data_IF_790782012325
#
_entry.id   IF_790782012325
#
_cell.length_a   1.000
_cell.length_b   1.000
_cell.length_c   1.000
_cell.angle_alpha   90.00
_cell.angle_beta   90.00
_cell.angle_gamma   90.00
#
_symmetry.space_group_name_H-M   'P 1'
#
loop_
_entity.id
_entity.type
_entity.pdbx_description
1 polymer ?
#
# COMPACT_ATOMS: atom_id res chain seq x y z
N UNK A 1 27.44 -1.06 6.15
CA UNK A 1 27.76 -0.58 4.74
C UNK A 1 28.19 -2.05 3.95
N UNK A 2 28.75 -2.90 4.70
CA UNK A 2 28.90 -3.96 3.64
C UNK A 2 27.43 -4.70 3.46
N UNK A 3 26.33 -4.52 3.54
CA UNK A 3 25.18 -4.81 3.49
C UNK A 3 24.75 -4.24 2.13
N UNK A 4 24.60 -3.17 2.28
CA UNK A 4 24.63 -2.04 0.72
C UNK A 4 25.64 -2.59 -0.50
N UNK A 5 26.73 -2.52 -0.35
CA UNK A 5 27.62 -3.20 -1.02
C UNK A 5 26.98 -4.49 -2.10
N UNK A 6 26.88 -5.40 -1.03
CA UNK A 6 26.57 -7.05 -1.55
C UNK A 6 25.21 -6.37 -2.16
N UNK A 7 24.25 -5.32 -2.13
CA UNK A 7 23.15 -5.08 -2.51
C UNK A 7 23.30 -4.19 -3.95
N UNK A 8 23.89 -3.79 -4.19
CA UNK A 8 24.38 -3.29 -5.10
C UNK A 8 25.23 -3.96 -6.47
N UNK A 9 25.85 -4.77 -5.87
CA UNK A 9 27.14 -5.88 -6.51
C UNK A 9 25.91 -6.88 -7.28
N UNK A 10 24.87 -7.09 -6.35
CA UNK A 10 23.95 -8.12 -6.91
C UNK A 10 22.86 -7.32 -7.84
N UNK A 11 22.46 -6.02 -7.71
CA UNK A 11 21.92 -5.15 -8.76
C UNK A 11 22.67 -5.17 -10.24
N UNK A 12 23.60 -4.84 -9.94
CA UNK A 12 24.69 -4.79 -11.24
C UNK A 12 24.97 -6.09 -11.61
N UNK A 13 25.59 -7.52 -11.05
CA UNK A 13 25.20 -8.26 -11.44
C UNK A 13 23.88 -9.26 -12.56
N UNK A 14 22.95 -8.40 -11.86
CA UNK A 14 21.25 -8.56 -12.32
C UNK A 14 21.06 -7.83 -13.71
N UNK A 15 21.83 -6.30 -13.45
CA UNK A 15 21.59 -5.77 -14.93
C UNK A 15 22.37 -6.32 -15.94
N UNK A 16 23.77 -7.01 -15.38
CA UNK A 16 24.48 -7.35 -16.46
C UNK A 16 23.71 -8.78 -17.15
N UNK A 17 23.37 -9.41 -16.37
CA UNK A 17 22.82 -10.78 -17.26
C UNK A 17 21.53 -10.02 -17.92
N UNK A 18 20.85 -9.29 -17.16
CA UNK A 18 19.35 -9.02 -17.95
C UNK A 18 19.80 -7.90 -18.76
N UNK A 19 21.11 -7.26 -19.54
CA UNK A 19 21.07 -6.66 -20.73
C UNK A 19 22.36 -7.57 -21.73
N UNK A 20 22.69 -7.70 -21.17
CA UNK A 20 23.95 -9.26 -22.05
C UNK A 20 23.63 -9.34 -23.33
N UNK A 21 22.57 -9.98 -22.74
CA UNK A 21 22.09 -10.37 -24.57
C UNK A 21 20.84 -9.45 -25.38
N UNK A 22 21.50 -8.45 -24.81
CA UNK A 22 20.64 -7.31 -25.60
C UNK A 22 21.33 -6.64 -26.49
N UNK A 23 20.98 -6.16 -27.65
CA UNK A 23 21.40 -5.60 -28.81
C UNK A 23 20.78 -4.00 -28.66
N UNK A 24 21.75 -3.31 -28.27
CA UNK A 24 21.52 -1.89 -28.30
C UNK A 24 21.10 -0.90 -29.53
N UNK A 25 21.23 -1.49 -30.56
CA UNK A 25 21.37 -0.64 -31.60
C UNK A 25 19.59 -0.88 -32.28
N UNK A 26 19.16 -1.75 -31.56
CA UNK A 26 17.18 -3.01 -31.77
C UNK A 26 16.51 -1.87 -30.78
N UNK A 27 17.32 -1.50 -29.20
CA UNK A 27 16.64 -0.69 -28.47
C UNK A 27 16.28 0.66 -29.12
N UNK A 28 17.65 1.25 -29.70
CA UNK A 28 17.54 2.61 -30.06
C UNK A 28 16.25 2.46 -30.96
N UNK A 29 16.44 1.73 -32.11
CA UNK A 29 15.19 1.52 -33.13
C UNK A 29 13.71 1.39 -32.80
N UNK A 30 13.66 0.57 -31.57
CA UNK A 30 12.33 0.33 -31.00
C UNK A 30 11.58 1.68 -30.26
N UNK A 31 12.59 2.36 -29.51
CA UNK A 31 12.17 3.82 -29.21
C UNK A 31 12.00 4.61 -29.91
N UNK A 32 12.58 4.89 -30.88
CA UNK A 32 12.17 5.66 -32.19
C UNK A 32 10.82 5.26 -32.97
N UNK A 33 10.47 4.09 -32.86
CA UNK A 33 8.80 3.90 -33.78
C UNK A 33 7.64 3.53 -32.29
N UNK A 34 8.27 4.16 -31.22
CA UNK A 34 7.25 4.48 -30.26
C UNK A 34 6.10 5.65 -30.42
N UNK A 35 4.94 5.14 -30.26
CA UNK A 35 3.42 5.72 -30.60
C UNK A 35 3.39 6.74 -29.45
N UNK A 36 4.01 8.00 -29.15
CA UNK A 36 3.87 9.31 -28.67
C UNK A 36 2.50 9.32 -28.24
N UNK A 37 0.94 9.13 -28.97
CA UNK A 37 -0.08 8.95 -28.62
C UNK A 37 -0.27 7.88 -27.52
N UNK A 38 0.31 6.90 -27.56
CA UNK A 38 -0.75 5.55 -26.63
C UNK A 38 0.31 5.75 -25.24
N UNK A 39 1.47 6.28 -25.21
CA UNK A 39 1.81 6.79 -24.29
C UNK A 39 1.45 8.07 -23.34
N UNK A 40 0.72 9.09 -23.87
CA UNK A 40 -0.20 10.69 -23.38
C UNK A 40 -1.68 9.19 -22.93
N UNK A 41 -1.92 8.59 -23.81
CA UNK A 41 -3.04 8.12 -23.12
C UNK A 41 -2.86 6.72 -21.95
N UNK A 42 -1.68 6.37 -21.91
CA UNK A 42 -1.38 5.72 -20.89
C UNK A 42 -0.86 6.52 -19.35
N UNK A 43 -0.55 8.09 -19.60
CA UNK A 43 -0.19 8.33 -18.30
C UNK A 43 -1.56 8.92 -18.05
N UNK A 44 -2.34 9.19 -19.27
CA UNK A 44 -3.90 10.10 -18.70
C UNK A 44 -4.63 8.85 -17.62
N UNK A 45 -4.71 7.80 -18.52
CA UNK A 45 -5.27 6.53 -18.20
C UNK A 45 -4.67 6.42 -16.46
N UNK A 46 -3.47 6.20 -16.17
CA UNK A 46 -2.66 6.08 -14.74
C UNK A 46 -3.43 7.30 -13.55
N UNK A 47 -3.30 8.76 -14.25
CA UNK A 47 -3.61 10.00 -13.56
C UNK A 47 -4.94 9.65 -12.83
N UNK A 48 -6.02 8.97 -13.58
CA UNK A 48 -7.24 9.07 -13.83
C UNK A 48 -7.16 7.65 -12.73
N UNK A 49 -6.53 6.33 -12.29
CA UNK A 49 -6.58 5.47 -11.95
C UNK A 49 -6.53 5.72 -10.18
N UNK A 50 -5.35 7.10 -10.37
CA UNK A 50 -5.09 7.64 -9.08
C UNK A 50 -5.80 8.38 -8.71
N UNK A 51 -6.61 9.08 -9.68
CA UNK A 51 -8.02 9.57 -9.12
C UNK A 51 -9.12 9.15 -8.30
N UNK A 52 -9.36 8.07 -8.98
CA UNK A 52 -10.67 6.88 -8.60
C UNK A 52 -10.21 6.40 -7.49
N UNK A 53 -9.06 5.85 -7.25
CA UNK A 53 -8.23 6.07 -5.93
C UNK A 53 -8.47 6.72 -4.90
N UNK A 54 -8.34 8.08 -5.05
CA UNK A 54 -8.41 8.74 -4.07
C UNK A 54 -9.84 9.15 -3.80
N UNK A 55 -10.71 8.90 -4.26
CA UNK A 55 -12.18 9.14 -4.45
C UNK A 55 -12.71 7.60 -3.43
N UNK A 56 -12.19 6.88 -3.70
CA UNK A 56 -12.56 5.49 -2.81
C UNK A 56 -12.05 5.90 -1.77
N UNK A 57 -10.70 6.35 -1.36
CA UNK A 57 -10.56 6.39 0.31
C UNK A 57 -11.01 7.71 0.57
N UNK A 58 -11.65 8.81 0.10
CA UNK A 58 -12.64 9.64 0.83
C UNK A 58 -13.43 8.41 0.69
N UNK A 59 -14.35 7.77 0.32
CA UNK A 59 -15.30 7.25 0.80
C UNK A 59 -15.01 6.15 2.34
N UNK A 60 -13.95 5.24 2.37
CA UNK A 60 -13.40 5.10 3.27
C UNK A 60 -13.16 5.88 4.34
N UNK A 61 -12.73 7.16 4.23
CA UNK A 61 -12.65 7.93 5.59
C UNK A 61 -13.40 9.10 5.93
N UNK A 62 -14.62 8.76 5.08
CA UNK A 62 -15.75 9.82 5.31
C UNK A 62 -16.80 9.51 6.63
N UNK A 63 -16.47 8.24 7.19
CA UNK A 63 -17.25 8.32 8.79
C UNK A 63 -16.23 8.69 9.89
N UNK A 64 -15.09 8.74 8.95
CA UNK A 64 -14.39 9.30 10.31
C UNK A 64 -14.31 10.95 10.42
N UNK A 65 -13.89 11.33 8.79
CA UNK A 65 -13.90 12.97 8.76
C UNK A 65 -13.94 12.75 6.98
N UNK A 66 -15.07 14.16 6.35
CA UNK A 66 -15.24 14.16 5.15
C UNK A 66 -13.93 14.81 5.09
N UNK A 67 -12.99 14.52 4.06
CA UNK A 67 -11.92 14.97 3.57
C UNK A 67 -12.30 15.71 1.45
N UNK A 68 -11.77 16.58 1.25
CA UNK A 68 -11.82 16.93 0.12
C UNK A 68 -10.83 16.02 -0.96
N UNK A 69 -11.17 15.60 -2.10
CA UNK A 69 -10.88 14.73 -2.89
C UNK A 69 -9.39 14.97 -3.74
N UNK A 70 -9.05 16.30 -3.47
CA UNK A 70 -7.70 16.88 -3.55
C UNK A 70 -6.26 16.98 -2.76
N UNK A 71 -6.57 16.95 -1.75
CA UNK A 71 -6.07 16.53 -0.37
C UNK A 71 -5.40 14.88 -0.31
N UNK A 72 -6.49 14.73 -0.34
CA UNK A 72 -6.22 12.93 -0.82
C UNK A 72 -5.70 12.40 -2.16
N UNK A 73 -5.96 13.07 -2.84
CA UNK A 73 -5.12 12.73 -4.35
C UNK A 73 -3.77 13.11 -4.53
N UNK A 74 -2.93 14.26 -3.94
CA UNK A 74 -2.02 14.84 -3.83
C UNK A 74 -1.18 13.93 -2.63
N UNK A 75 -1.77 13.55 -1.38
CA UNK A 75 -0.94 12.68 -0.43
C UNK A 75 -1.11 10.96 -0.90
N UNK A 76 -1.82 11.11 -1.90
CA UNK A 76 -1.42 9.43 -2.67
C UNK A 76 -0.45 9.36 -3.87
N UNK A 77 -0.58 10.38 -4.37
CA UNK A 77 0.61 10.81 -5.35
C UNK A 77 1.68 10.57 -4.76
N UNK A 78 2.13 11.32 -3.41
CA UNK A 78 3.06 11.68 -2.97
C UNK A 78 3.23 9.84 -2.19
N UNK A 79 2.52 8.99 -1.96
CA UNK A 79 2.60 8.34 -1.37
C UNK A 79 3.19 7.18 -2.63
N UNK A 80 2.75 7.21 -3.84
CA UNK A 80 3.39 6.55 -5.20
C UNK A 80 4.67 6.71 -5.22
N UNK A 81 5.01 8.34 -5.30
CA UNK A 81 6.09 8.57 -5.38
C UNK A 81 7.33 7.89 -4.21
N UNK A 82 6.74 7.74 -2.97
CA UNK A 82 7.30 7.30 -2.17
C UNK A 82 7.95 5.70 -1.95
N UNK A 83 6.55 5.15 -2.61
CA UNK A 83 6.81 3.45 -3.28
C UNK A 83 8.13 2.99 -4.29
N UNK A 84 8.08 4.21 -5.14
CA UNK A 84 8.96 4.30 -6.42
C UNK A 84 10.81 4.57 -5.68
N UNK A 85 10.74 5.58 -4.94
CA UNK A 85 12.13 5.73 -4.28
C UNK A 85 12.75 5.04 -3.25
N UNK A 86 11.57 5.25 -2.13
CA UNK A 86 11.93 4.18 -0.98
C UNK A 86 12.06 2.90 -0.71
N UNK A 87 13.21 1.81 -0.54
CA UNK A 87 13.16 0.73 0.18
C UNK A 87 11.47 0.20 0.85
N UNK A 88 11.04 -1.41 0.50
CA UNK A 88 10.23 -1.88 1.71
C UNK A 88 9.12 -1.10 1.32
N UNK A 89 8.45 -0.14 0.41
CA UNK A 89 7.20 0.24 0.00
C UNK A 89 6.37 0.94 1.41
N UNK A 90 7.47 1.98 1.58
CA UNK A 90 7.27 3.06 2.58
C UNK A 90 6.38 4.15 2.22
N UNK A 91 6.08 4.15 0.77
CA UNK A 91 5.31 5.24 0.15
C UNK A 91 3.64 5.29 0.82
N UNK A 92 3.32 4.20 1.56
CA UNK A 92 1.92 3.89 2.37
C UNK A 92 2.24 4.87 3.37
N UNK A 93 3.71 4.98 4.21
CA UNK A 93 3.34 5.63 5.81
C UNK A 93 3.62 7.37 5.19
N UNK A 94 4.48 7.77 3.84
CA UNK A 94 4.54 8.64 3.91
C UNK A 94 3.26 9.34 2.73
N UNK A 95 1.99 8.40 2.20
CA UNK A 95 0.55 9.06 2.06
C UNK A 95 -0.18 9.55 3.25
N UNK A 96 -0.04 8.92 4.29
CA UNK A 96 -0.26 9.45 6.00
C UNK A 96 0.01 10.27 6.42
N UNK A 97 0.97 10.01 6.46
CA UNK A 97 1.74 11.68 6.94
C UNK A 97 1.91 12.95 5.96
N UNK A 98 1.29 12.87 4.72
CA UNK A 98 1.18 13.64 3.76
C UNK A 98 -0.07 14.26 3.90
N UNK A 99 -1.14 13.24 3.83
CA UNK A 99 -2.90 13.76 4.51
C UNK A 99 -2.73 14.12 5.81
N UNK A 100 -1.78 13.60 7.02
CA UNK A 100 -1.62 14.29 7.92
C UNK A 100 -1.65 15.73 8.37
N UNK A 101 -0.29 16.10 7.15
CA UNK A 101 0.35 17.50 7.40
C UNK A 101 -0.56 18.76 6.54
N UNK A 102 -1.45 18.07 5.61
CA UNK A 102 -2.21 19.24 5.02
C UNK A 102 -3.52 19.18 5.65
N UNK A 103 -3.86 18.06 6.50
CA UNK A 103 -5.06 17.75 6.94
C UNK A 103 -5.40 17.65 8.30
N UNK A 104 -4.67 18.63 9.12
CA UNK A 104 -4.48 18.42 10.39
C UNK A 104 -5.54 17.46 11.20
N UNK A 105 -6.48 17.49 10.83
CA UNK A 105 -7.68 17.21 11.52
C UNK A 105 -8.19 15.44 11.35
N UNK A 106 -7.35 15.21 10.28
CA UNK A 106 -6.64 13.61 10.31
C UNK A 106 -5.72 13.20 11.02
N UNK A 107 -5.51 12.53 12.31
CA UNK A 107 -4.37 11.92 12.66
C UNK A 107 -3.59 10.94 11.77
N UNK A 108 -2.15 10.94 12.19
CA UNK A 108 -1.90 9.95 11.11
C UNK A 108 -1.86 8.32 11.24
N UNK A 109 -2.43 7.68 12.35
CA UNK A 109 -2.52 6.58 13.05
C UNK A 109 -3.97 6.64 12.49
N UNK A 110 -4.69 7.50 12.24
CA UNK A 110 -6.52 7.27 11.50
C UNK A 110 -6.10 7.30 10.18
N UNK A 111 -5.57 7.83 9.67
CA UNK A 111 -5.01 7.86 7.97
C UNK A 111 -4.67 6.48 7.67
N UNK A 112 -3.45 5.82 8.37
CA UNK A 112 -3.00 4.40 8.39
C UNK A 112 -3.77 3.85 8.48
N UNK A 113 -4.62 3.47 9.57
CA UNK A 113 -5.58 2.61 9.71
C UNK A 113 -6.75 2.35 8.42
N UNK A 114 -7.32 3.49 7.86
CA UNK A 114 -7.85 3.32 6.45
C UNK A 114 -7.79 3.28 5.39
N UNK A 115 -5.60 3.34 5.30
CA UNK A 115 -5.26 2.42 4.36
C UNK A 115 -5.03 1.27 4.62
N UNK A 116 -4.44 0.68 5.68
CA UNK A 116 -4.79 -0.89 6.28
C UNK A 116 -5.68 -1.52 5.50
N UNK A 117 -7.32 -0.57 5.48
CA UNK A 117 -8.81 -1.17 5.91
C UNK A 117 -8.87 -1.12 3.94
N UNK A 118 -8.13 -0.51 3.35
CA UNK A 118 -8.27 -0.12 1.99
C UNK A 118 -7.71 -1.08 0.94
N UNK A 119 -6.27 -1.78 1.84
CA UNK A 119 -5.20 -2.98 1.42
C UNK A 119 -6.50 -4.15 1.35
N UNK A 120 -7.25 -4.63 2.74
CA UNK A 120 -7.90 -5.89 3.02
C UNK A 120 -8.60 -5.64 2.22
N UNK A 121 -9.28 -4.66 1.79
CA UNK A 121 -10.58 -4.74 0.45
C UNK A 121 -9.89 -4.75 -0.68
N UNK A 122 -8.78 -4.41 -0.93
CA UNK A 122 -8.03 -4.80 -2.31
C UNK A 122 -7.67 -6.10 -2.23
N UNK A 123 -7.32 -6.53 -1.63
CA UNK A 123 -6.59 -8.05 -1.30
C UNK A 123 -7.95 -8.98 -1.36
N UNK A 124 -9.19 -9.04 -0.66
CA UNK A 124 -10.25 -9.22 -0.76
C UNK A 124 -10.41 -9.99 -2.68
N UNK A 125 -10.87 -8.45 -3.04
CA UNK A 125 -11.24 -8.15 -4.53
C UNK A 125 -10.38 -8.71 -5.45
N UNK A 126 -8.90 -8.67 -5.10
CA UNK A 126 -8.35 -9.79 -6.39
C UNK A 126 -8.73 -11.04 -5.93
N UNK A 127 -8.68 -11.51 -4.86
CA UNK A 127 -9.00 -13.10 -4.35
C UNK A 127 -10.60 -13.42 -5.15
N UNK A 128 -11.12 -12.98 -5.17
CA UNK A 128 -12.72 -13.31 -5.90
C UNK A 128 -12.38 -13.28 -7.18
N UNK A 129 -11.72 -12.13 -7.89
CA UNK A 129 -11.52 -12.17 -9.69
C UNK A 129 -10.38 -13.13 -9.42
N UNK A 130 -9.56 -13.87 -8.95
CA UNK A 130 -8.74 -15.32 -9.15
C UNK A 130 -9.55 -15.68 -9.13
N UNK A 131 -10.67 -16.79 -7.88
CA UNK A 131 -11.24 -17.53 -7.98
C UNK A 131 -12.32 -17.96 -9.39
N UNK A 132 -13.00 -16.36 -9.27
CA UNK A 132 -13.52 -16.67 -10.82
C UNK A 132 -12.96 -16.69 -11.81
N UNK A 133 -11.49 -16.73 -12.18
CA UNK A 133 -10.59 -17.00 -12.92
C UNK A 133 -10.35 -18.55 -12.95
N UNK A 134 -10.32 -18.99 -12.15
CA UNK A 134 -9.95 -20.86 -11.52
C UNK A 134 -10.91 -21.45 -12.06
N UNK A 135 -12.35 -20.58 -11.74
CA UNK A 135 -13.69 -21.82 -11.91
C UNK A 135 -14.14 -21.69 -13.57
N UNK A 136 -13.47 -20.08 -14.54
CA UNK A 136 -13.88 -20.12 -15.77
C UNK A 136 -12.46 -20.48 -16.96
N UNK A 137 -11.43 -20.98 -15.94
CA UNK A 137 -10.53 -21.91 -16.92
C UNK A 137 -9.68 -22.96 -16.75
N UNK A 138 -9.30 -23.67 -16.92
CA UNK A 138 -8.37 -25.00 -16.50
C UNK A 138 -7.24 -24.31 -16.34
N UNK A 139 -6.65 -24.42 -15.28
CA UNK A 139 -5.69 -24.06 -15.09
C UNK A 139 -5.29 -24.95 -14.56
N UNK A 140 -3.53 -25.45 -14.61
CA UNK A 140 -2.96 -26.75 -14.17
C UNK A 140 -2.89 -26.46 -12.20
N UNK A 141 -3.02 -27.84 -11.78
CA UNK A 141 -3.06 -27.95 -10.60
C UNK A 141 -2.47 -27.65 -9.53
N UNK A 142 -0.98 -27.62 -10.27
CA UNK A 142 -0.21 -26.88 -9.12
C UNK A 142 -0.48 -25.52 -9.12
N UNK A 143 -0.93 -24.57 -10.14
CA UNK A 143 -1.49 -23.72 -9.68
C UNK A 143 -2.89 -23.27 -9.19
N UNK A 144 -3.19 -24.00 -9.74
CA UNK A 144 -4.86 -24.07 -8.40
C UNK A 144 -4.30 -23.81 -7.25
N UNK A 145 -3.32 -24.92 -6.52
CA UNK A 145 -3.41 -25.17 -5.20
C UNK A 145 -2.44 -24.19 -4.68
N UNK A 146 -1.59 -23.48 -4.97
CA UNK A 146 -0.83 -22.06 -5.17
C UNK A 146 -1.90 -21.01 -4.78
N UNK A 147 -2.70 -20.80 -5.50
CA UNK A 147 -3.99 -20.01 -5.50
C UNK A 147 -5.05 -19.81 -4.33
N UNK A 148 -5.34 -21.08 -4.04
CA UNK A 148 -5.87 -21.61 -3.15
C UNK A 148 -5.19 -21.35 -1.71
N UNK A 149 -4.15 -22.06 -1.47
CA UNK A 149 -2.95 -22.08 -0.37
C UNK A 149 -3.05 -20.01 -0.05
N UNK A 150 -2.43 -19.54 -0.87
CA UNK A 150 -2.49 -17.53 -1.03
C UNK A 150 -3.46 -17.08 -0.82
N UNK A 151 -4.64 -17.47 -1.35
CA UNK A 151 -6.54 -16.66 -0.61
C UNK A 151 -6.39 -17.36 0.94
N UNK A 152 -5.82 -18.21 0.97
CA UNK A 152 -5.97 -19.07 3.04
C UNK A 152 -5.47 -18.19 3.16
N UNK A 153 -3.77 -17.71 3.32
CA UNK A 153 -3.41 -16.85 4.02
C UNK A 153 -4.16 -15.53 4.01
N UNK A 154 -4.32 -15.19 2.55
CA UNK A 154 -5.07 -13.29 2.68
C UNK A 154 -5.79 -13.61 3.48
N UNK A 155 -6.63 -14.55 3.55
CA UNK A 155 -8.40 -14.35 4.69
C UNK A 155 -7.84 -14.57 5.72
N UNK A 156 -6.81 -15.43 6.22
CA UNK A 156 -6.31 -15.60 7.72
C UNK A 156 -6.16 -13.95 8.19
N UNK A 157 -4.57 -13.40 7.48
CA UNK A 157 -4.12 -12.00 8.06
C UNK A 157 -5.68 -10.84 7.77
N UNK A 158 -6.46 -11.04 7.16
CA UNK A 158 -7.50 -9.59 7.02
C UNK A 158 -8.37 -10.45 7.99
N UNK A 159 -8.87 -11.59 8.41
CA UNK A 159 -9.30 -11.70 9.34
C UNK A 159 -8.62 -11.10 10.98
N UNK A 160 -7.34 -11.65 11.07
CA UNK A 160 -6.96 -10.82 12.22
C UNK A 160 -6.27 -9.44 11.95
N UNK A 161 -6.48 -9.00 10.75
CA UNK A 161 -6.69 -7.42 11.09
C UNK A 161 -7.71 -6.87 11.22
N UNK A 162 -9.40 -7.40 11.12
CA UNK A 162 -10.62 -6.81 11.44
C UNK A 162 -10.12 -7.34 12.55
N UNK A 163 -10.06 -8.40 13.26
CA UNK A 163 -9.90 -8.65 14.82
C UNK A 163 -9.34 -7.63 15.80
N UNK A 164 -8.04 -7.13 15.28
CA UNK A 164 -7.49 -6.09 15.69
C UNK A 164 -8.17 -4.64 16.08
N UNK A 165 -8.62 -4.82 14.47
CA UNK A 165 -9.59 -3.13 14.34
C UNK A 165 -10.49 -3.54 15.19
N UNK A 166 -11.47 -4.29 15.35
CA UNK A 166 -12.78 -4.25 15.98
C UNK A 166 -12.56 -4.86 17.65
N UNK A 167 -11.39 -5.40 18.04
CA UNK A 167 -10.75 -5.05 19.41
C UNK A 167 -10.02 -4.04 19.75
N UNK A 168 -10.15 -2.70 18.78
CA UNK A 168 -9.24 -1.56 19.41
C UNK A 168 -9.80 -1.04 21.24
N UNK A 169 -11.09 -1.57 20.88
CA UNK A 169 -12.01 -0.73 21.98
C UNK A 169 -11.90 -1.41 23.74
N UNK A 170 -11.46 -2.54 22.98
CA UNK A 170 -11.03 -3.60 24.55
C UNK A 170 -9.61 -3.65 25.25
N UNK A 171 -8.76 -3.30 24.17
CA UNK A 171 -7.27 -2.92 23.95
C UNK A 171 -6.97 -1.93 24.55
N UNK A 172 -7.56 -0.93 24.84
CA UNK A 172 -7.23 0.62 24.51
C UNK A 172 -7.48 0.44 26.19
N UNK A 173 -8.82 -0.15 26.44
CA UNK A 173 -9.28 0.03 28.04
C UNK A 173 -8.09 -0.90 29.05
N UNK A 174 -8.10 -1.96 28.41
CA UNK A 174 -6.90 -2.77 28.99
C UNK A 174 -5.69 -2.18 29.27
N UNK A 175 -5.30 -1.43 28.63
CA UNK A 175 -3.72 -0.92 28.27
C UNK A 175 -3.74 0.22 28.92
N UNK A 176 -4.92 0.97 29.14
CA UNK A 176 -5.00 2.28 30.29
C UNK A 176 -5.34 1.78 31.87
N UNK A 177 -5.81 0.71 31.92
CA UNK A 177 -5.96 0.06 33.04
C UNK A 177 -4.73 -0.75 33.62
N UNK A 178 -3.73 -0.79 33.09
CA UNK A 178 -2.45 -1.47 33.24
C UNK A 178 -1.84 -0.33 34.66
N UNK A 179 -1.82 -1.00 35.56
CA UNK A 179 -1.08 -0.06 36.79
C UNK A 179 0.03 0.77 36.68
N UNK A 180 0.82 0.16 35.45
CA UNK A 180 2.19 1.46 34.92
C UNK A 180 2.01 2.25 34.70
N UNK A 181 0.42 2.33 33.81
CA UNK A 181 0.31 3.63 33.30
C UNK A 181 -0.17 4.74 34.14
N UNK A 182 -0.91 4.46 35.54
CA UNK A 182 -1.57 4.95 36.50
C UNK A 182 -0.75 5.72 37.51
N UNK A 183 0.61 5.66 37.45
CA UNK A 183 1.55 5.90 38.14
C UNK A 183 2.90 6.75 37.10
N UNK A 184 3.01 8.08 37.75
CA UNK A 184 4.15 8.70 37.68
C UNK A 184 4.32 8.91 35.68
N UNK A 185 5.33 7.82 35.17
CA UNK A 185 5.73 8.36 33.66
C UNK A 185 4.55 7.85 32.68
N UNK A 186 3.10 6.83 33.16
CA UNK A 186 1.95 6.72 32.30
C UNK A 186 1.25 8.06 32.21
N UNK A 187 1.50 9.25 32.87
CA UNK A 187 0.25 10.14 32.81
C UNK A 187 0.79 10.80 31.38
N UNK A 188 2.43 10.53 31.57
CA UNK A 188 2.78 11.99 30.42
C UNK A 188 2.67 10.96 29.04
N UNK A 189 2.46 9.70 28.99
CA UNK A 189 2.35 8.62 27.94
C UNK A 189 0.90 9.35 27.48
N UNK A 190 -0.21 8.45 28.58
CA UNK A 190 -1.40 9.36 28.15
C UNK A 190 -2.09 10.62 27.71
N UNK A 191 -1.19 11.32 27.88
CA UNK A 191 -1.51 12.75 27.22
C UNK A 191 -0.65 13.37 26.03
N UNK A 192 0.05 12.10 25.44
CA UNK A 192 0.64 12.16 23.78
C UNK A 192 -0.04 11.66 23.33
N UNK A 193 -1.03 10.87 23.64
CA UNK A 193 -2.14 9.75 22.73
C UNK A 193 -3.29 10.57 22.63
N UNK A 194 -3.59 11.51 23.45
CA UNK A 194 -4.97 12.28 23.47
C UNK A 194 -4.72 14.00 22.86
N UNK A 195 -3.85 14.41 22.45
CA UNK A 195 -3.23 15.13 21.57
C UNK A 195 -3.22 15.03 20.17
#
# INVERSE_FOLDING_TARGET
MKKVIIGILFSVGGLYLAFRQMDFGSIKTVLRSVDWILILIAVVVMIFSVWVRALRWRIILSPIKDVKTHPLFAATMIGYFGNSVLPLRLGEFLRAYALNRNERAVTFSTAFGTIVVERVVDMLGIMILILALFSSYDIPQWLTNSGLSLSAVVIIVSAVLFWISASHHDWVEKIENIAFLQHGVGIRLKQMFHS
#
